data_IF_374103025709
#
_entry.id   IF_374103025709
#
_cell.length_a   1.000
_cell.length_b   1.000
_cell.length_c   1.000
_cell.angle_alpha   90.00
_cell.angle_beta   90.00
_cell.angle_gamma   90.00
#
_symmetry.space_group_name_H-M   'P 1'
#
loop_
_entity.id
_entity.type
_entity.pdbx_description
1 polymer ?
#
# COMPACT_ATOMS: atom_id res chain seq x y z
N UNK A 1 -0.85 0.50 -4.96
CA UNK A 1 0.40 0.81 -4.00
C UNK A 1 -0.65 -0.65 -2.74
N UNK A 2 0.57 -1.31 -2.10
CA UNK A 2 -0.27 -2.58 -1.18
C UNK A 2 1.37 -2.57 0.12
N UNK A 3 0.73 -3.27 1.09
CA UNK A 3 1.13 -3.30 2.43
C UNK A 3 1.22 -4.65 2.57
N UNK A 4 1.88 -5.03 3.96
CA UNK A 4 1.75 -6.69 4.68
C UNK A 4 2.36 -6.65 5.94
N UNK A 5 1.37 -7.27 6.89
CA UNK A 5 1.64 -7.91 8.18
C UNK A 5 1.67 -8.92 8.14
N UNK A 6 2.45 -10.04 9.20
CA UNK A 6 2.35 -11.44 9.50
C UNK A 6 0.74 -11.59 10.07
N UNK A 7 0.46 -10.44 10.95
CA UNK A 7 -1.06 -10.61 11.02
C UNK A 7 -2.65 -10.20 10.15
N UNK A 8 -2.46 -9.48 8.90
CA UNK A 8 -3.15 -9.35 8.16
C UNK A 8 -2.40 -9.22 6.27
N UNK A 9 -3.54 -9.62 5.38
CA UNK A 9 -2.44 -9.55 4.09
C UNK A 9 -3.55 -8.80 2.99
N UNK A 10 -2.64 -7.36 3.30
CA UNK A 10 -3.02 -6.53 1.64
C UNK A 10 -4.25 -5.69 1.91
N UNK A 11 -3.60 -4.26 2.76
CA UNK A 11 -4.06 -2.76 2.16
C UNK A 11 -4.24 -2.83 0.86
N UNK A 12 -4.83 -2.54 -0.28
CA UNK A 12 -4.30 -1.78 -0.97
C UNK A 12 -4.42 -0.15 -0.95
N UNK A 13 -3.65 0.35 -1.19
CA UNK A 13 -3.97 2.74 -1.19
C UNK A 13 -3.70 2.99 -2.82
N UNK A 14 -4.67 2.98 -3.22
CA UNK A 14 -5.10 3.52 -4.92
C UNK A 14 -5.60 4.96 -4.70
N UNK A 15 -5.22 6.05 -5.42
CA UNK A 15 -5.86 7.46 -5.42
C UNK A 15 -6.98 7.31 -6.50
N UNK A 16 -7.66 6.30 -6.98
CA UNK A 16 -8.84 5.48 -7.84
C UNK A 16 -9.85 4.31 -7.02
N UNK A 17 -11.17 5.23 -6.51
CA UNK A 17 -11.82 4.59 -6.33
C UNK A 17 -12.38 3.41 -7.09
N UNK A 18 -12.16 3.55 -8.38
CA UNK A 18 -12.78 2.66 -8.96
C UNK A 18 -11.87 1.61 -9.54
N UNK A 19 -10.75 1.61 -9.07
CA UNK A 19 -9.67 0.47 -9.34
C UNK A 19 -10.08 0.10 -7.75
N UNK A 20 -9.96 0.22 -6.84
CA UNK A 20 -10.49 -0.17 -5.66
C UNK A 20 -11.89 -1.12 -5.81
N UNK A 21 -12.37 -0.26 -6.33
CA UNK A 21 -14.05 -1.10 -6.43
C UNK A 21 -13.70 -2.21 -7.37
N UNK A 22 -13.04 -2.27 -8.34
CA UNK A 22 -12.38 -3.67 -8.84
C UNK A 22 -12.12 -4.50 -7.93
N UNK A 23 -10.96 -4.11 -7.61
CA UNK A 23 -10.14 -4.91 -6.83
C UNK A 23 -10.87 -5.74 -5.27
N UNK A 24 -11.65 -5.21 -4.91
CA UNK A 24 -12.71 -5.49 -3.90
C UNK A 24 -13.98 -6.46 -4.03
N UNK A 25 -14.13 -6.60 -5.72
CA UNK A 25 -14.96 -7.56 -6.18
C UNK A 25 -14.16 -8.97 -7.00
N UNK A 26 -12.52 -9.15 -6.66
CA UNK A 26 -12.20 -10.39 -6.98
C UNK A 26 -11.59 -10.75 -5.74
N UNK A 27 -11.52 -12.70 -6.12
CA UNK A 27 -11.09 -13.13 -5.17
C UNK A 27 -10.05 -12.96 -4.90
N UNK A 28 -9.43 -12.66 -3.77
CA UNK A 28 -8.01 -12.97 -3.34
C UNK A 28 -7.10 -13.78 -3.44
N UNK A 29 -7.66 -14.73 -3.15
CA UNK A 29 -7.56 -16.30 -2.56
C UNK A 29 -7.40 -16.65 -0.79
N UNK A 30 -7.41 -15.66 -0.29
CA UNK A 30 -7.62 -15.08 1.16
C UNK A 30 -8.91 -14.97 1.71
N UNK A 31 -8.90 -14.96 3.16
CA UNK A 31 -10.36 -15.22 3.59
C UNK A 31 -10.40 -13.63 3.64
N UNK A 32 -11.53 -13.23 3.72
CA UNK A 32 -12.24 -11.50 3.57
C UNK A 32 -11.50 -10.82 4.70
N UNK A 33 -11.27 -11.83 6.11
CA UNK A 33 -10.84 -10.61 7.31
C UNK A 33 -9.31 -10.57 7.22
N UNK A 34 -8.53 -11.38 6.65
CA UNK A 34 -6.73 -11.00 5.88
C UNK A 34 -6.96 -10.06 5.17
N UNK A 35 -8.05 -9.22 4.18
CA UNK A 35 -7.76 -8.30 3.20
C UNK A 35 -8.78 -6.92 3.74
N UNK A 36 -8.18 -5.99 3.29
CA UNK A 36 -8.81 -4.18 2.95
C UNK A 36 -8.08 -3.74 1.93
N UNK A 37 -9.09 -3.11 1.42
CA UNK A 37 -8.84 -2.08 0.30
C UNK A 37 -9.28 -0.77 0.45
N UNK A 38 -8.44 0.49 0.04
CA UNK A 38 -8.70 2.27 0.53
C UNK A 38 -8.21 2.80 -0.59
N UNK A 39 -9.12 3.64 -0.42
CA UNK A 39 -8.60 4.91 -1.39
C UNK A 39 -8.12 5.60 -0.21
N UNK A 40 -6.82 6.05 -0.97
CA UNK A 40 -5.73 6.85 0.20
C UNK A 40 -4.99 7.77 -0.72
N UNK A 41 -4.57 9.12 -0.69
CA UNK A 41 -3.43 9.88 -0.73
C UNK A 41 -2.02 8.87 -0.67
N UNK A 42 -1.34 8.88 -1.57
CA UNK A 42 0.28 7.87 -1.58
C UNK A 42 1.21 8.99 -0.81
N UNK A 43 0.82 10.29 -1.07
CA UNK A 43 1.61 11.21 -0.22
C UNK A 43 1.28 11.39 1.18
N UNK A 44 0.32 11.19 1.75
CA UNK A 44 0.09 11.06 3.17
C UNK A 44 -0.84 9.63 3.57
N UNK A 45 -0.74 8.48 3.97
CA UNK A 45 -1.28 7.35 4.02
C UNK A 45 -1.82 7.48 5.37
N UNK A 46 -3.12 7.07 5.51
CA UNK A 46 -3.52 7.03 7.07
C UNK A 46 -3.51 5.38 7.72
N UNK A 47 -2.02 5.46 7.58
CA UNK A 47 -1.50 3.92 7.94
C UNK A 47 -0.68 4.23 9.65
N UNK A 48 -0.53 3.94 10.75
CA UNK A 48 0.30 4.45 11.46
C UNK A 48 1.98 3.98 11.10
N UNK A 49 2.71 4.70 11.62
CA UNK A 49 4.09 4.79 11.61
C UNK A 49 4.67 3.47 12.08
N UNK A 50 5.42 2.85 10.85
CA UNK A 50 6.06 1.18 11.26
C UNK A 50 5.14 0.27 11.20
N UNK A 51 4.22 0.05 10.77
CA UNK A 51 2.94 -1.07 10.72
C UNK A 51 3.41 -1.86 9.28
N UNK A 52 4.08 -1.56 8.70
CA UNK A 52 4.11 -2.76 7.96
C UNK A 52 5.61 -3.52 7.91
N UNK A 53 5.29 -4.89 7.97
CA UNK A 53 7.27 -5.99 7.22
C UNK A 53 7.21 -5.40 6.02
N UNK A 54 6.55 -5.45 4.67
CA UNK A 54 6.38 -5.10 3.76
C UNK A 54 5.97 -4.22 3.08
N UNK A 55 6.36 -3.37 2.27
CA UNK A 55 5.37 -1.92 1.05
C UNK A 55 5.93 -2.17 -0.22
N UNK A 56 4.99 -2.51 -0.61
CA UNK A 56 5.15 -2.16 -1.94
C UNK A 56 4.80 -1.47 -3.24
N UNK A 57 5.34 -0.95 -4.16
CA UNK A 57 4.33 0.12 -5.10
C UNK A 57 4.69 -0.51 -6.73
N UNK A 58 3.89 -0.70 -7.27
CA UNK A 58 3.47 -0.99 -8.62
C UNK A 58 3.34 0.01 -9.50
N UNK A 59 4.21 0.48 -10.57
CA UNK A 59 4.20 1.34 -11.40
C UNK A 59 3.09 2.86 -11.28
N UNK A 60 3.32 3.13 -9.81
CA UNK A 60 3.01 4.25 -9.23
C UNK A 60 4.17 5.51 -8.98
N UNK A 61 5.29 4.94 -8.79
CA UNK A 61 6.06 5.80 -8.36
C UNK A 61 6.63 7.12 -9.85
N UNK A 62 6.92 6.54 -10.74
CA UNK A 62 6.83 7.30 -12.29
C UNK A 62 5.54 8.65 -12.14
N UNK A 63 4.72 8.49 -11.58
CA UNK A 63 3.47 9.05 -11.77
C UNK A 63 3.52 10.41 -10.55
N UNK A 64 4.32 10.05 -9.43
CA UNK A 64 4.21 10.77 -8.01
C UNK A 64 4.69 12.19 -8.79
N UNK A 65 4.05 13.16 -8.13
CA UNK A 65 4.58 14.51 -8.64
C UNK A 65 5.79 14.90 -7.71
N UNK A 66 5.63 14.54 -6.31
CA UNK A 66 7.29 14.32 -5.59
C UNK A 66 6.96 13.25 -5.02
N UNK A 67 8.00 12.89 -5.62
CA UNK A 67 8.51 11.36 -5.60
C UNK A 67 9.34 11.49 -4.13
N UNK A 68 10.11 12.58 -3.78
CA UNK A 68 10.63 12.50 -2.04
C UNK A 68 10.03 12.29 -1.00
N UNK A 69 8.67 12.63 -1.26
CA UNK A 69 7.43 13.11 -0.05
C UNK A 69 6.88 11.50 -0.13
N UNK A 70 6.76 10.84 -1.56
CA UNK A 70 6.63 9.65 -1.57
C UNK A 70 7.20 8.82 -0.63
N UNK A 71 8.16 8.09 -1.28
CA UNK A 71 9.35 7.27 -0.93
C UNK A 71 9.24 7.69 0.66
N UNK A 72 9.16 8.92 1.12
CA UNK A 72 9.70 8.74 2.69
C UNK A 72 8.38 8.24 3.39
N UNK A 73 6.90 8.46 2.72
CA UNK A 73 5.61 7.81 3.18
C UNK A 73 5.53 6.36 3.14
N UNK A 74 6.41 5.93 2.13
CA UNK A 74 6.41 4.22 1.80
C UNK A 74 7.57 4.22 3.31
N UNK A 75 8.20 4.56 3.33
CA UNK A 75 9.35 4.45 4.96
C UNK A 75 8.85 4.70 5.85
N UNK A 76 7.85 5.93 6.42
CA UNK A 76 7.44 6.00 7.46
C UNK A 76 6.42 4.69 8.09
N UNK A 77 5.78 4.03 7.01
CA UNK A 77 4.45 3.12 7.15
C UNK A 77 5.22 1.96 7.62
N UNK A 78 6.31 1.73 6.83
CA UNK A 78 7.06 0.38 6.86
C UNK A 78 8.05 0.10 8.51
N UNK A 79 7.80 -0.94 8.95
CA UNK A 79 8.45 -1.11 10.17
C UNK A 79 9.75 -1.30 10.11
N UNK A 80 10.74 -0.91 11.64
CA UNK A 80 11.87 -1.10 11.16
C UNK A 80 12.66 -2.17 10.95
N UNK A 81 13.20 -2.59 10.03
CA UNK A 81 13.63 -3.62 8.87
C UNK A 81 12.70 -4.72 8.34
N UNK A 82 11.51 -3.46 7.98
CA UNK A 82 10.71 -4.09 6.86
C UNK A 82 11.32 -3.99 5.42
N UNK A 83 10.43 -4.65 4.65
CA UNK A 83 10.83 -4.50 3.45
C UNK A 83 10.24 -3.36 1.89
N UNK A 84 10.98 -2.56 1.43
CA UNK A 84 10.43 -1.77 0.28
C UNK A 84 10.43 -2.27 -0.86
N UNK A 85 9.59 -2.38 -1.67
CA UNK A 85 9.59 -2.76 -3.15
C UNK A 85 8.92 -1.69 -4.07
N UNK A 86 9.26 -1.14 -5.08
CA UNK A 86 9.48 -0.10 -6.13
C UNK A 86 9.49 -1.11 -6.89
N UNK A 87 8.64 -1.29 -7.86
CA UNK A 87 8.81 -1.86 -9.28
C UNK A 87 8.40 -0.45 -10.47
N UNK A 88 9.29 -0.52 -11.04
CA UNK A 88 9.06 0.72 -11.88
C UNK A 88 8.78 0.27 -13.38
#
# INVERSE_FOLDING_TARGET
MGFYDPGVVSSVADPSAAQVRIWSRRPSGLPASRVSYLVADAHQQPFPDGQFDLVWSMSSAELMEDKRKFVSELARVAAPGGTIVIVT
#
